data_IF_890480430240
#
_entry.id   IF_890480430240
#
_cell.length_a   1.000
_cell.length_b   1.000
_cell.length_c   1.000
_cell.angle_alpha   90.00
_cell.angle_beta   90.00
_cell.angle_gamma   90.00
#
_symmetry.space_group_name_H-M   'P 1'
#
loop_
_entity.id
_entity.type
_entity.pdbx_description
1 polymer ?
#
# COMPACT_ATOMS: atom_id res chain seq x y z
N UNK A 1 -11.14 17.05 23.56
CA UNK A 1 -11.61 15.55 23.57
C UNK A 1 -11.39 15.04 22.38
N UNK A 2 -11.06 13.48 22.20
CA UNK A 2 -10.32 12.67 21.40
C UNK A 2 -11.69 13.23 20.01
N UNK A 3 -12.49 13.19 19.81
CA UNK A 3 -13.21 14.02 19.17
C UNK A 3 -13.71 14.91 18.49
N UNK A 4 -12.99 15.73 19.18
CA UNK A 4 -12.64 17.11 18.80
C UNK A 4 -11.42 17.44 17.67
N UNK A 5 -10.47 16.75 18.02
CA UNK A 5 -9.45 16.43 17.24
C UNK A 5 -9.20 15.47 15.54
N UNK A 6 -10.65 14.83 15.93
CA UNK A 6 -11.10 14.25 14.36
C UNK A 6 -11.66 15.33 13.53
N UNK A 7 -12.66 15.86 14.66
CA UNK A 7 -13.63 17.25 13.92
C UNK A 7 -12.74 18.24 13.18
N UNK A 8 -11.39 18.84 13.73
CA UNK A 8 -10.58 20.15 14.15
C UNK A 8 -10.08 19.50 12.38
N UNK A 9 -8.89 18.39 12.04
CA UNK A 9 -8.07 17.98 11.48
C UNK A 9 -8.86 17.29 10.25
N UNK A 10 -9.97 17.00 9.84
CA UNK A 10 -10.59 16.01 9.05
C UNK A 10 -10.23 14.71 8.75
N UNK A 11 -9.80 14.37 10.55
CA UNK A 11 -9.04 12.62 10.49
C UNK A 11 -9.55 11.55 9.82
N UNK A 12 -10.99 11.66 9.98
CA UNK A 12 -12.17 10.47 9.33
C UNK A 12 -11.84 10.26 7.80
N UNK A 13 -11.92 11.79 7.25
CA UNK A 13 -11.62 11.42 5.70
C UNK A 13 -9.89 11.20 5.36
N UNK A 14 -8.94 11.40 6.26
CA UNK A 14 -7.76 10.82 6.05
C UNK A 14 -7.53 9.50 6.17
N UNK A 15 -8.34 9.09 7.09
CA UNK A 15 -8.41 7.57 7.78
C UNK A 15 -9.23 6.99 6.45
N UNK A 16 -10.19 7.55 5.93
CA UNK A 16 -11.09 6.93 4.69
C UNK A 16 -9.62 6.88 3.72
N UNK A 17 -9.20 7.70 3.53
CA UNK A 17 -8.26 8.08 2.14
C UNK A 17 -7.14 6.88 1.96
N UNK A 18 -6.67 6.69 3.39
CA UNK A 18 -6.06 5.73 3.44
C UNK A 18 -5.94 4.28 3.19
N UNK A 19 -7.57 3.80 4.09
CA UNK A 19 -8.57 2.36 3.91
C UNK A 19 -8.52 2.31 2.57
N UNK A 20 -9.16 3.36 1.53
CA UNK A 20 -9.69 3.15 0.27
C UNK A 20 -8.53 2.71 -0.84
N UNK A 21 -7.17 4.03 -0.64
CA UNK A 21 -6.29 4.09 -1.15
C UNK A 21 -5.50 2.42 -0.65
N UNK A 22 -5.35 1.58 0.07
CA UNK A 22 -4.96 -0.14 0.70
C UNK A 22 -5.71 -0.75 -0.35
N UNK A 23 -7.13 -0.72 -0.50
CA UNK A 23 -8.01 -1.64 -1.13
C UNK A 23 -7.54 -1.17 -2.63
N UNK A 24 -7.48 -0.29 -2.96
CA UNK A 24 -7.78 -0.61 -4.66
C UNK A 24 -6.09 -0.83 -5.01
N UNK A 25 -4.84 -0.61 -4.06
CA UNK A 25 -3.72 -0.97 -4.26
C UNK A 25 -3.93 -2.83 -4.30
N UNK A 26 -4.77 -2.98 -3.18
CA UNK A 26 -4.46 -4.80 -2.93
C UNK A 26 -5.19 -5.48 -4.36
N UNK A 27 -6.34 -4.41 -4.80
CA UNK A 27 -6.94 -5.07 -6.09
C UNK A 27 -6.50 -5.17 -7.44
N UNK A 28 -5.47 -3.64 -7.11
CA UNK A 28 -4.22 -3.42 -8.79
C UNK A 28 -3.56 -4.80 -8.26
N UNK A 29 -2.94 -4.52 -7.12
CA UNK A 29 -2.05 -6.39 -7.11
C UNK A 29 -2.72 -7.61 -7.74
N UNK A 30 -3.55 -8.26 -7.27
CA UNK A 30 -4.56 -9.16 -8.37
C UNK A 30 -4.35 -8.87 -9.44
N UNK A 31 -4.24 -8.26 -10.17
CA UNK A 31 -4.78 -7.80 -11.57
C UNK A 31 -3.63 -7.75 -12.38
N UNK A 32 -2.49 -7.26 -11.71
CA UNK A 32 -1.25 -7.62 -11.77
C UNK A 32 -0.23 -8.67 -11.80
N UNK A 33 -1.47 -10.19 -11.07
CA UNK A 33 -0.95 -11.64 -10.67
C UNK A 33 -0.14 -11.65 -9.49
N UNK A 34 0.08 -10.45 -8.58
CA UNK A 34 0.78 -10.22 -7.29
C UNK A 34 -0.51 -10.85 -6.34
N UNK A 35 -0.08 -12.53 -5.93
CA UNK A 35 -1.59 -12.78 -5.53
C UNK A 35 -0.94 -13.03 -3.62
N UNK A 36 0.20 -13.25 -3.72
CA UNK A 36 0.76 -13.46 -2.25
C UNK A 36 1.26 -11.87 -1.42
N UNK A 37 -0.15 -11.42 -0.65
CA UNK A 37 0.02 -10.17 -0.24
C UNK A 37 -0.67 -10.00 1.02
N UNK A 38 0.13 -9.02 1.69
CA UNK A 38 -0.38 -9.29 3.44
C UNK A 38 -0.89 -7.42 3.88
N UNK A 39 -1.85 -7.33 4.55
CA UNK A 39 -1.88 -5.85 5.77
C UNK A 39 -0.29 -6.20 6.12
N UNK A 40 0.22 -5.16 6.50
CA UNK A 40 1.70 -4.93 7.58
C UNK A 40 1.53 -3.71 8.07
N UNK A 41 2.61 -4.07 9.28
CA UNK A 41 3.13 -3.13 10.24
C UNK A 41 1.55 -2.31 11.28
N UNK A 42 1.61 -1.06 10.94
CA UNK A 42 0.63 -0.23 11.59
C UNK A 42 -0.53 -0.31 11.40
N UNK A 43 -0.98 -0.92 9.78
CA UNK A 43 -1.95 -1.50 9.30
C UNK A 43 -2.75 -2.69 9.77
N UNK A 44 -1.49 -3.33 9.99
CA UNK A 44 -1.90 -4.86 10.55
C UNK A 44 -2.36 -4.95 12.10
N UNK A 45 -1.39 -3.93 13.00
CA UNK A 45 -1.83 -3.67 14.29
C UNK A 45 -2.90 -3.32 14.47
N UNK A 46 -3.61 -2.20 13.71
CA UNK A 46 -4.79 -1.43 13.66
C UNK A 46 -5.94 -2.24 13.34
N UNK A 47 -5.49 -3.36 11.97
CA UNK A 47 -6.76 -4.19 11.91
C UNK A 47 -7.08 -5.14 13.45
N UNK A 48 -6.09 -5.69 13.96
CA UNK A 48 -6.39 -6.65 15.19
C UNK A 48 -6.83 -5.88 16.20
N UNK A 49 -6.71 -4.59 16.12
CA UNK A 49 -7.09 -3.68 17.62
C UNK A 49 -8.14 -2.99 17.60
N UNK A 50 -8.71 -2.56 16.35
CA UNK A 50 -9.92 -1.62 16.10
C UNK A 50 -10.82 -1.73 15.32
N UNK A 51 -11.53 -3.29 15.48
CA UNK A 51 -12.22 -3.91 14.94
C UNK A 51 -12.20 -3.54 13.34
N UNK A 52 -10.92 -4.30 12.34
CA UNK A 52 -10.45 -3.95 11.59
C UNK A 52 -10.49 -2.60 10.62
N UNK A 53 -9.87 -1.97 11.65
CA UNK A 53 -9.91 -0.35 11.44
C UNK A 53 -8.38 0.08 11.31
N UNK A 54 -7.91 1.11 11.00
CA UNK A 54 -6.36 1.86 11.65
C UNK A 54 -6.03 1.92 12.72
N UNK A 55 -5.50 2.47 12.99
CA UNK A 55 -4.64 2.88 14.03
C UNK A 55 -4.77 4.38 13.95
N UNK A 56 -5.80 5.50 14.69
CA UNK A 56 -6.34 6.70 14.54
C UNK A 56 -5.41 7.79 14.46
N UNK A 57 -4.41 7.57 14.62
CA UNK A 57 -3.15 8.67 14.17
C UNK A 57 -2.15 8.31 13.11
N UNK A 58 -2.61 7.19 12.43
CA UNK A 58 -2.00 6.83 11.29
C UNK A 58 -2.08 6.94 10.11
N UNK A 59 -1.22 7.40 9.40
CA UNK A 59 -1.13 8.41 7.64
C UNK A 59 -0.80 7.68 7.05
N UNK A 60 -0.64 6.25 7.09
CA UNK A 60 -0.34 5.54 5.64
C UNK A 60 -0.94 4.28 5.82
N UNK A 61 -0.82 3.65 4.51
CA UNK A 61 -1.16 2.20 4.38
C UNK A 61 -0.10 1.14 4.35
N UNK A 62 0.23 0.37 4.75
CA UNK A 62 1.23 -0.81 4.41
C UNK A 62 0.92 -2.28 3.85
N UNK A 63 0.99 -2.61 2.47
CA UNK A 63 1.42 -4.02 2.20
C UNK A 63 2.66 -4.69 1.78
N UNK A 64 2.46 -5.65 2.84
CA UNK A 64 3.43 -6.62 2.49
C UNK A 64 3.73 -7.64 1.17
N UNK A 65 4.67 -7.93 0.45
CA UNK A 65 4.67 -8.66 -0.69
C UNK A 65 5.65 -9.74 -0.69
N UNK A 66 5.30 -10.95 -0.99
CA UNK A 66 6.13 -11.93 -1.12
C UNK A 66 7.45 -12.10 -2.13
N UNK A 67 8.58 -12.14 -1.65
CA UNK A 67 9.68 -12.29 -2.83
C UNK A 67 9.31 -12.77 -3.97
N UNK A 68 8.67 -14.36 -3.80
CA UNK A 68 8.58 -14.86 -4.77
C UNK A 68 7.33 -14.64 -5.54
N UNK A 69 5.81 -14.13 -4.86
CA UNK A 69 4.55 -13.78 -5.63
C UNK A 69 5.28 -12.40 -6.48
N UNK A 70 6.52 -11.91 -6.12
CA UNK A 70 7.19 -10.68 -7.24
C UNK A 70 8.08 -10.79 -8.15
N UNK A 71 8.52 -12.22 -8.02
CA UNK A 71 9.52 -13.19 -9.21
C UNK A 71 8.49 -13.39 -10.03
N UNK A 72 7.64 -13.87 -10.02
CA UNK A 72 6.72 -14.99 -10.72
C UNK A 72 5.94 -14.07 -11.71
N UNK A 73 5.64 -13.11 -10.94
CA UNK A 73 4.46 -11.82 -11.54
C UNK A 73 5.40 -11.11 -12.80
N UNK A 74 6.35 -10.42 -12.05
CA UNK A 74 7.49 -9.99 -12.87
C UNK A 74 7.84 -11.05 -14.11
N UNK A 75 7.87 -12.33 -14.15
CA UNK A 75 7.75 -12.92 -15.59
C UNK A 75 7.17 -12.68 -16.38
N UNK A 76 5.79 -12.81 -16.20
CA UNK A 76 5.03 -12.43 -16.78
C UNK A 76 4.50 -11.01 -17.36
N UNK A 77 4.94 -10.17 -16.44
CA UNK A 77 4.95 -8.22 -16.90
C UNK A 77 5.80 -8.84 -17.72
N UNK A 78 7.30 -9.22 -17.92
CA UNK A 78 8.17 -8.74 -18.46
C UNK A 78 7.49 -9.13 -19.79
N UNK A 79 7.52 -10.19 -20.28
CA UNK A 79 6.62 -10.35 -21.34
C UNK A 79 5.94 -9.61 -22.11
N UNK A 80 5.14 -8.95 -21.14
CA UNK A 80 4.03 -8.05 -21.62
C UNK A 80 5.02 -6.69 -21.64
N UNK A 81 6.29 -6.49 -21.43
CA UNK A 81 6.88 -4.73 -21.83
C UNK A 81 7.49 -4.24 -20.78
N UNK A 82 6.68 -4.25 -19.29
CA UNK A 82 6.60 -3.65 -17.92
C UNK A 82 8.06 -3.98 -17.47
N UNK A 83 8.72 -2.36 -17.04
CA UNK A 83 9.99 -2.92 -16.42
C UNK A 83 9.77 -2.87 -14.82
N UNK A 84 8.50 -2.91 -14.05
CA UNK A 84 8.46 -3.13 -12.76
C UNK A 84 7.08 -3.29 -12.31
N UNK A 85 7.06 -3.47 -11.34
CA UNK A 85 5.39 -3.68 -10.93
C UNK A 85 4.61 -1.87 -11.03
N UNK A 86 5.09 -1.20 -10.14
CA UNK A 86 4.56 -0.12 -10.16
C UNK A 86 4.03 0.51 -11.69
N UNK A 87 4.92 0.22 -12.95
CA UNK A 87 4.99 0.71 -14.07
C UNK A 87 2.99 -0.29 -14.29
N UNK A 88 3.24 -1.02 -14.19
CA UNK A 88 2.03 -2.39 -14.48
C UNK A 88 0.87 -1.37 -13.77
N UNK A 89 1.25 -1.54 -12.35
CA UNK A 89 0.08 -0.84 -11.47
C UNK A 89 -0.84 0.41 -11.99
N UNK A 90 0.65 1.53 -11.99
CA UNK A 90 -0.06 2.95 -12.65
C UNK A 90 -1.06 2.52 -14.04
N UNK A 91 -0.89 1.14 -14.96
CA UNK A 91 -1.64 1.47 -15.96
C UNK A 91 -3.01 0.89 -15.43
N UNK A 92 -3.29 0.57 -14.29
CA UNK A 92 -4.79 -0.38 -14.35
C UNK A 92 -5.02 0.77 -12.76
N UNK A 93 -4.95 1.62 -12.29
CA UNK A 93 -5.10 2.16 -11.23
C UNK A 93 -6.51 2.77 -11.71
N UNK A 94 -7.55 3.16 -10.80
CA UNK A 94 -8.73 4.17 -11.11
C UNK A 94 -8.13 5.67 -11.22
N UNK A 95 -9.05 6.24 -12.24
CA UNK A 95 -8.78 7.71 -12.29
C UNK A 95 -8.33 8.33 -10.53
N UNK A 96 -7.63 9.50 -10.42
CA UNK A 96 -7.45 10.07 -9.06
C UNK A 96 -6.70 9.07 -8.29
N UNK A 97 -5.79 8.02 -8.72
CA UNK A 97 -4.41 7.28 -7.50
C UNK A 97 -3.18 7.13 -8.85
N UNK A 98 -2.47 7.30 -8.02
CA UNK A 98 -0.97 7.33 -8.73
C UNK A 98 0.10 6.68 -8.38
N UNK A 99 1.16 6.17 -9.09
CA UNK A 99 1.93 5.31 -8.30
C UNK A 99 3.27 6.34 -8.40
N UNK A 100 3.61 6.75 -7.18
CA UNK A 100 4.92 7.47 -6.73
C UNK A 100 5.92 6.65 -6.32
N UNK A 101 7.16 7.00 -6.68
CA UNK A 101 8.57 6.71 -6.38
C UNK A 101 8.75 7.50 -5.20
N UNK A 102 8.85 7.71 -4.11
CA UNK A 102 9.55 8.04 -2.73
C UNK A 102 10.66 8.02 -2.87
N UNK A 103 11.79 8.98 -3.80
CA UNK A 103 13.05 8.73 -3.30
C UNK A 103 13.75 8.37 -1.87
N UNK A 104 14.09 7.33 -1.51
CA UNK A 104 14.31 7.50 0.37
C UNK A 104 15.37 8.81 0.43
N UNK A 105 14.59 8.93 1.55
CA UNK A 105 15.44 9.95 2.82
C UNK A 105 16.22 9.15 3.37
N UNK A 106 17.25 9.21 3.80
CA UNK A 106 18.59 8.18 3.96
C UNK A 106 18.48 7.46 4.99
N UNK A 107 17.13 7.47 5.41
CA UNK A 107 16.58 6.70 6.92
C UNK A 107 16.60 5.37 7.11
N UNK A 108 17.06 4.69 6.12
CA UNK A 108 16.82 2.93 5.87
C UNK A 108 18.07 2.45 5.09
N UNK A 109 19.40 3.08 5.66
CA UNK A 109 20.00 1.33 5.42
C UNK A 109 20.35 0.17 5.83
N UNK A 110 19.64 -0.19 6.63
CA UNK A 110 19.64 -1.61 7.06
C UNK A 110 18.73 -2.93 6.26
N UNK A 111 18.41 -2.20 5.02
CA UNK A 111 17.67 -3.06 4.08
C UNK A 111 17.67 -3.55 2.73
N UNK A 112 18.84 -3.74 2.50
CA UNK A 112 19.91 -4.05 1.78
C UNK A 112 20.26 -5.45 1.77
N UNK A 113 19.29 -6.52 0.73
CA UNK A 113 19.55 -7.88 0.92
C UNK A 113 20.36 -7.68 -0.51
N UNK A 114 21.53 -8.35 0.21
CA UNK A 114 22.57 -8.83 -0.76
C UNK A 114 21.77 -9.97 -1.62
#
# INVERSE_FOLDING_TARGET
>A
RYEDFLLHNNWQSKLTCVLDTTKVLFEALDLVGIKERFIAWGNLIGWVRHNHGLIPWDYDGDIALTKESCRSSMKELKKRGHRNIAQALQEILPEGYMMARIAKSDDHKYNRFD
#
